data_IF_424052754092
#
_entry.id   IF_424052754092
#
_cell.length_a   1.000
_cell.length_b   1.000
_cell.length_c   1.000
_cell.angle_alpha   90.00
_cell.angle_beta   90.00
_cell.angle_gamma   90.00
#
_symmetry.space_group_name_H-M   'P 1'
#
loop_
_entity.id
_entity.type
_entity.pdbx_description
1 polymer ?
#
# COMPACT_ATOMS: atom_id res chain seq x y z
N UNK A 1 4.29 9.05 19.01
CA UNK A 1 5.88 9.78 17.88
C UNK A 1 6.42 9.37 18.79
N UNK A 2 7.14 8.20 18.75
CA UNK A 2 8.44 7.67 18.90
C UNK A 2 9.19 7.06 18.69
N UNK A 3 9.44 7.15 16.79
CA UNK A 3 10.22 6.50 16.41
C UNK A 3 11.08 7.24 15.70
N UNK A 4 11.71 8.77 16.57
CA UNK A 4 12.56 9.70 15.72
C UNK A 4 14.00 9.08 15.31
N UNK A 5 14.49 7.93 15.99
CA UNK A 5 15.59 7.17 15.37
C UNK A 5 15.50 6.52 14.01
N UNK A 6 14.71 5.93 14.22
CA UNK A 6 14.18 4.54 13.26
C UNK A 6 14.00 4.97 11.84
N UNK A 7 13.24 6.47 11.93
CA UNK A 7 12.77 7.44 10.50
C UNK A 7 13.92 8.11 10.38
N UNK A 8 14.89 8.56 11.09
CA UNK A 8 16.07 9.04 10.09
C UNK A 8 16.80 7.90 9.77
N UNK A 9 17.22 6.92 9.97
CA UNK A 9 18.05 5.73 9.89
C UNK A 9 17.92 4.58 8.90
N UNK A 10 15.98 4.68 8.34
CA UNK A 10 15.83 3.43 7.38
C UNK A 10 16.37 4.55 6.21
N UNK A 11 16.55 3.73 5.11
CA UNK A 11 16.40 3.58 3.88
C UNK A 11 15.54 4.09 2.95
N UNK A 12 14.34 3.09 3.36
CA UNK A 12 12.62 3.28 2.44
C UNK A 12 12.10 3.10 3.72
N UNK A 13 11.09 3.63 3.52
CA UNK A 13 9.70 3.70 4.86
C UNK A 13 8.33 3.70 3.74
N UNK A 14 7.96 2.46 3.55
CA UNK A 14 6.76 2.29 2.91
C UNK A 14 5.39 2.01 3.99
N UNK A 15 4.52 3.19 3.76
CA UNK A 15 3.22 2.96 4.51
C UNK A 15 2.20 2.23 3.62
N UNK A 16 1.34 1.08 4.02
CA UNK A 16 0.13 0.15 3.42
C UNK A 16 -0.75 0.73 4.24
N UNK A 17 -1.81 1.13 3.16
CA UNK A 17 -3.43 1.00 4.24
C UNK A 17 -3.73 0.31 2.83
N UNK A 18 -5.15 -0.19 3.81
CA UNK A 18 -6.66 -1.09 2.88
C UNK A 18 -7.42 -0.30 3.73
N UNK A 19 -8.43 0.14 3.16
CA UNK A 19 -9.45 0.41 3.15
C UNK A 19 -10.46 -0.47 3.85
N UNK A 20 -10.77 -1.96 2.97
CA UNK A 20 -11.37 -3.12 3.88
C UNK A 20 -11.32 -3.39 5.30
N UNK A 21 -10.26 -3.09 6.09
CA UNK A 21 -9.66 -3.25 7.52
C UNK A 21 -10.06 -2.38 8.13
N UNK A 22 -11.08 -1.39 7.69
CA UNK A 22 -11.11 -0.18 8.51
C UNK A 22 -12.91 -0.14 8.27
N UNK A 23 -12.99 -0.29 7.16
CA UNK A 23 -14.66 -0.55 6.06
C UNK A 23 -14.73 -2.00 5.70
N UNK A 24 -15.78 -2.39 5.88
CA UNK A 24 -16.10 -3.32 5.79
C UNK A 24 -16.84 -3.66 4.18
N UNK A 25 -17.49 -2.46 4.04
CA UNK A 25 -18.95 -2.32 3.03
C UNK A 25 -17.91 -1.11 1.66
N UNK A 26 -16.77 -1.06 2.06
CA UNK A 26 -15.67 0.04 1.17
C UNK A 26 -16.08 -0.98 -0.79
N UNK A 27 -16.23 -0.10 -1.74
CA UNK A 27 -16.21 -0.69 -3.06
C UNK A 27 -14.51 -1.44 -3.12
N UNK A 28 -13.47 -0.71 -2.65
CA UNK A 28 -12.19 -0.79 -2.99
C UNK A 28 -11.47 -2.53 -2.67
N UNK A 29 -12.53 -3.19 -2.13
CA UNK A 29 -11.74 -4.37 -1.75
C UNK A 29 -10.79 -5.27 -2.43
N UNK A 30 -10.18 -5.59 -1.48
CA UNK A 30 -8.63 -6.36 -2.44
C UNK A 30 -7.81 -5.14 -2.52
N UNK A 31 -7.87 -3.37 -2.46
CA UNK A 31 -6.66 -2.43 -3.26
C UNK A 31 -6.06 -2.52 -1.70
N UNK A 32 -4.78 -2.38 -1.99
CA UNK A 32 -3.75 -1.79 -1.04
C UNK A 32 -3.07 -1.01 -1.68
N UNK A 33 -3.14 0.41 -1.21
CA UNK A 33 -2.39 1.92 -1.45
C UNK A 33 -1.35 1.94 -0.55
N UNK A 34 -0.35 2.17 -1.55
CA UNK A 34 1.31 2.03 -0.85
C UNK A 34 1.73 3.12 -0.96
N UNK A 35 2.22 3.75 -0.46
CA UNK A 35 3.17 5.02 0.21
C UNK A 35 4.83 4.94 0.12
N UNK A 36 5.63 5.07 -0.88
CA UNK A 36 6.96 4.76 -0.42
C UNK A 36 6.85 6.65 0.15
N UNK A 37 7.48 6.33 1.10
CA UNK A 37 6.99 8.43 2.26
C UNK A 37 8.80 8.14 2.43
N UNK A 38 9.83 7.71 1.78
CA UNK A 38 11.21 7.90 1.94
C UNK A 38 11.90 6.86 1.25
N UNK A 39 12.23 7.22 0.33
CA UNK A 39 13.35 6.80 -0.43
C UNK A 39 14.94 7.43 -0.73
N UNK A 40 15.74 6.63 0.24
CA UNK A 40 17.28 7.79 0.07
C UNK A 40 17.99 7.55 -1.17
N UNK A 41 17.49 6.82 -2.28
CA UNK A 41 18.09 6.81 -3.41
C UNK A 41 17.47 6.51 -4.75
N UNK A 42 16.06 7.09 -4.39
CA UNK A 42 15.18 7.41 -5.50
C UNK A 42 13.74 7.63 -5.38
N UNK A 43 13.17 7.93 -6.27
CA UNK A 43 12.03 8.71 -6.39
C UNK A 43 10.55 7.80 -4.91
N UNK A 44 10.44 8.96 -4.50
CA UNK A 44 9.34 8.28 -3.72
C UNK A 44 7.94 8.71 -4.66
N UNK A 45 6.79 8.12 -3.55
CA UNK A 45 5.13 7.89 -4.96
C UNK A 45 4.68 6.85 -4.43
N UNK A 46 2.64 7.76 -4.52
CA UNK A 46 2.02 6.53 -4.21
C UNK A 46 1.57 5.46 -5.68
N UNK A 47 0.80 4.25 -5.21
CA UNK A 47 0.75 3.33 -6.24
C UNK A 47 -0.11 2.27 -5.84
N UNK A 48 -1.26 1.81 -6.27
CA UNK A 48 -1.86 0.49 -6.18
C UNK A 48 -1.32 -0.87 -6.34
N UNK A 49 -1.70 -1.80 -5.36
CA UNK A 49 -1.44 -3.09 -5.60
C UNK A 49 -2.99 -3.89 -5.17
N UNK A 50 -3.30 -5.29 -5.53
CA UNK A 50 -3.96 -5.88 -5.47
C UNK A 50 -3.45 -6.95 -4.27
N UNK A 51 -4.36 -7.09 -3.12
CA UNK A 51 -4.19 -7.61 -2.28
C UNK A 51 -5.37 -8.93 -2.15
N UNK A 52 -4.28 -10.17 -2.00
CA UNK A 52 -5.44 -11.35 -2.03
C UNK A 52 -5.36 -11.77 -0.82
N UNK A 53 -5.96 -11.71 -0.25
CA UNK A 53 -6.19 -11.67 1.96
C UNK A 53 -6.26 -13.37 1.94
N UNK A 54 -6.56 -14.46 0.78
CA UNK A 54 -7.03 -16.03 1.45
C UNK A 54 -5.80 -16.72 1.31
N UNK A 55 -4.99 -15.45 0.68
CA UNK A 55 -2.83 -15.81 0.48
C UNK A 55 -2.11 -15.36 1.22
N UNK A 56 -2.75 -13.74 1.85
CA UNK A 56 -1.39 -13.19 2.31
C UNK A 56 -0.79 -12.31 1.47
N UNK A 57 -1.09 -12.51 -0.20
CA UNK A 57 -0.18 -11.69 -0.96
C UNK A 57 -0.72 -10.80 -1.86
N UNK A 58 -0.23 -9.69 -2.13
CA UNK A 58 0.02 -8.72 -3.37
C UNK A 58 0.69 -8.88 -4.52
N UNK A 59 -0.42 -8.68 -5.71
CA UNK A 59 -0.17 -8.91 -7.03
C UNK A 59 0.25 -7.25 -7.44
N UNK A 60 0.50 -7.39 -8.67
CA UNK A 60 0.16 -6.03 -10.03
C UNK A 60 -0.95 -5.44 -9.77
N UNK A 61 -1.39 -3.95 -9.41
CA UNK A 61 -2.71 -3.79 -9.39
C UNK A 61 -3.28 -4.12 -10.93
N UNK A 62 -4.02 -4.86 -10.96
CA UNK A 62 -5.23 -5.14 -12.09
C UNK A 62 -6.25 -4.33 -11.98
N UNK A 63 -6.39 -3.45 -12.94
CA UNK A 63 -8.04 -2.29 -12.47
C UNK A 63 -9.53 -3.01 -12.98
N UNK A 64 -9.91 -3.56 -12.42
CA UNK A 64 -11.30 -3.52 -12.68
C UNK A 64 -11.75 -3.39 -14.36
N UNK A 65 -11.07 -4.27 -15.12
CA UNK A 65 -11.12 -4.22 -16.56
C UNK A 65 -12.80 -4.35 -16.57
N UNK A 66 -13.38 -2.59 -16.90
CA UNK A 66 -15.10 -2.50 -17.02
C UNK A 66 -15.36 -3.87 -18.44
N UNK A 67 -15.84 -5.09 -17.94
CA UNK A 67 -16.45 -5.69 -19.24
C UNK A 67 -17.51 -5.36 -20.12
N UNK A 68 -17.08 -4.86 -20.56
CA UNK A 68 -18.33 -4.10 -21.81
C UNK A 68 -19.27 -5.23 -22.08
#
# INVERSE_FOLDING_TARGET
RESGAIEQDADLIIFIYREEVYDKDTPRKGIADIHIAKQRNGPIGEFQLTFLGQYTKFENYIPETEVF
#
